data_IF_978652612350
#
_entry.id   IF_978652612350
#
_cell.length_a   1.000
_cell.length_b   1.000
_cell.length_c   1.000
_cell.angle_alpha   90.00
_cell.angle_beta   90.00
_cell.angle_gamma   90.00
#
_symmetry.space_group_name_H-M   'P 1'
#
loop_
_entity.id
_entity.type
_entity.pdbx_description
1 polymer ?
#
# COMPACT_ATOMS: atom_id res chain seq x y z
N UNK A 1 11.37 13.50 2.41
CA UNK A 1 9.59 12.83 1.89
C UNK A 1 9.18 13.56 0.22
N UNK A 2 9.43 13.24 -0.32
CA UNK A 2 8.35 13.51 -1.59
C UNK A 2 6.94 12.62 -1.46
N UNK A 3 5.82 13.98 -1.16
CA UNK A 3 4.40 13.03 -1.35
C UNK A 3 4.01 13.41 -2.93
N UNK A 4 3.73 12.32 -3.67
CA UNK A 4 3.31 12.26 -5.09
C UNK A 4 1.61 11.89 -4.95
N UNK A 5 1.31 13.27 -5.11
CA UNK A 5 -0.62 13.20 -5.69
C UNK A 5 -0.72 12.78 -6.87
N UNK A 6 -1.50 11.49 -6.98
CA UNK A 6 -1.92 10.83 -9.19
C UNK A 6 -3.53 10.82 -8.66
N UNK A 7 -4.05 11.39 -9.54
CA UNK A 7 -5.47 11.23 -10.05
C UNK A 7 -5.35 9.16 -10.38
N UNK A 8 -6.03 8.63 -9.81
CA UNK A 8 -6.68 7.60 -10.61
C UNK A 8 -8.46 7.74 -10.51
N UNK A 9 -8.84 7.12 -11.98
CA UNK A 9 -9.78 7.36 -12.35
C UNK A 9 -10.42 8.10 -13.02
N UNK A 10 -11.64 7.72 -13.37
CA UNK A 10 -12.80 8.92 -14.05
C UNK A 10 -13.08 10.52 -14.11
N UNK A 11 -12.67 11.32 -14.71
CA UNK A 11 -12.25 12.87 -14.06
C UNK A 11 -13.58 13.24 -13.49
N UNK A 12 -15.02 12.36 -12.82
CA UNK A 12 -15.09 12.86 -12.44
C UNK A 12 -16.02 12.80 -10.58
N UNK A 13 -14.59 11.92 -10.34
CA UNK A 13 -14.39 11.95 -9.08
C UNK A 13 -13.23 11.78 -8.62
N UNK A 14 -12.89 13.18 -8.20
CA UNK A 14 -11.83 14.18 -7.60
C UNK A 14 -10.64 13.28 -6.73
N UNK A 15 -10.96 11.85 -6.39
CA UNK A 15 -10.67 11.37 -5.51
C UNK A 15 -8.47 11.49 -6.04
N UNK A 16 -7.95 12.14 -4.67
CA UNK A 16 -6.47 12.61 -5.33
C UNK A 16 -5.87 11.22 -3.74
N UNK A 17 -4.86 10.80 -4.70
CA UNK A 17 -4.24 9.14 -4.00
C UNK A 17 -2.59 9.82 -3.86
N UNK A 18 -2.32 9.92 -2.60
CA UNK A 18 -0.98 9.79 -2.13
C UNK A 18 -0.18 8.64 -2.10
N UNK A 19 1.21 8.34 -3.07
CA UNK A 19 1.65 7.38 -2.70
C UNK A 19 2.97 8.15 -2.16
N UNK A 20 3.80 7.85 -0.82
CA UNK A 20 4.60 8.46 -0.38
C UNK A 20 5.95 7.82 -0.41
N UNK A 21 6.98 8.48 -0.90
CA UNK A 21 8.45 8.04 -1.44
C UNK A 21 9.32 8.85 -0.65
N UNK A 22 9.97 8.14 0.11
CA UNK A 22 11.52 8.60 1.18
C UNK A 22 12.53 8.18 -0.03
N UNK A 23 13.54 9.31 -0.55
CA UNK A 23 14.73 8.78 -0.92
C UNK A 23 15.73 8.51 0.06
N UNK A 24 15.13 8.78 1.52
CA UNK A 24 16.20 8.04 2.49
C UNK A 24 16.27 6.86 3.17
N UNK A 25 14.53 6.25 2.47
CA UNK A 25 14.78 4.61 2.77
C UNK A 25 15.89 3.92 2.72
N UNK A 26 16.06 3.09 3.05
CA UNK A 26 16.85 1.82 2.52
C UNK A 26 16.57 1.41 1.51
N UNK A 27 14.95 0.94 1.00
CA UNK A 27 14.44 0.33 0.22
C UNK A 27 14.25 0.94 -1.36
N UNK A 28 14.10 -0.06 -1.85
CA UNK A 28 14.20 0.67 -3.43
C UNK A 28 13.26 1.45 -3.65
N UNK A 29 13.14 2.29 -4.75
CA UNK A 29 12.06 3.35 -4.91
C UNK A 29 10.64 2.55 -5.46
N UNK A 30 10.85 1.66 -6.39
CA UNK A 30 10.00 0.52 -6.71
C UNK A 30 8.99 0.06 -5.95
N UNK A 31 10.04 -0.55 -4.97
CA UNK A 31 9.25 -1.04 -3.77
C UNK A 31 8.42 -0.54 -2.77
N UNK A 32 8.70 0.97 -2.58
CA UNK A 32 7.75 1.98 -2.23
C UNK A 32 6.53 2.40 -3.08
N UNK A 33 6.86 2.79 -4.63
CA UNK A 33 5.98 3.06 -4.74
C UNK A 33 4.49 1.89 -5.04
N UNK A 34 5.59 0.57 -5.40
CA UNK A 34 4.63 -1.25 -4.85
C UNK A 34 3.64 -1.18 -3.92
N UNK A 35 4.03 -0.46 -2.75
CA UNK A 35 3.55 -0.55 -1.29
C UNK A 35 2.05 -0.01 -0.89
N UNK A 36 2.35 1.58 -1.64
CA UNK A 36 2.13 2.60 -1.30
C UNK A 36 0.77 2.39 -2.11
N UNK A 37 0.68 1.70 -3.26
CA UNK A 37 -0.25 1.24 -4.52
C UNK A 37 -1.23 -0.06 -3.17
N UNK A 38 -0.28 -0.84 -3.22
CA UNK A 38 -1.15 -2.44 -2.53
C UNK A 38 -1.86 -1.55 -1.39
N UNK A 39 -1.50 -0.44 -0.19
CA UNK A 39 -2.36 -0.14 0.62
C UNK A 39 -3.09 0.30 0.58
N UNK A 40 -3.41 1.34 -0.90
CA UNK A 40 -4.24 1.63 -1.47
C UNK A 40 -5.37 1.23 -1.64
N UNK A 41 -4.88 -0.12 -2.22
CA UNK A 41 -5.85 -1.19 -3.00
C UNK A 41 -6.32 -1.82 -1.70
N UNK A 42 -6.02 -2.37 -1.16
CA UNK A 42 -5.92 -2.88 0.57
C UNK A 42 -7.44 -2.51 1.31
N UNK A 43 -6.74 -0.96 1.20
CA UNK A 43 -7.64 -0.26 2.17
C UNK A 43 -9.18 0.61 1.49
N UNK A 44 -9.04 -0.06 0.06
CA UNK A 44 -10.36 0.61 -0.26
C UNK A 44 -10.59 1.30 -1.33
N UNK A 45 -9.62 2.18 -1.29
CA UNK A 45 -9.10 3.33 -1.68
C UNK A 45 -8.76 3.61 -3.76
N UNK A 46 -8.62 2.34 -3.73
CA UNK A 46 -8.47 2.00 -5.58
C UNK A 46 -9.50 0.84 -5.58
N UNK A 47 -10.64 0.78 -5.80
CA UNK A 47 -11.91 -0.15 -6.24
C UNK A 47 -10.92 -1.17 -7.24
N UNK A 48 -11.93 -2.68 -6.85
CA UNK A 48 -11.24 -3.41 -8.09
C UNK A 48 -11.63 -3.18 -9.39
N UNK A 49 -10.82 -3.25 -9.93
CA UNK A 49 -11.07 -2.94 -11.74
C UNK A 49 -10.94 -1.31 -12.34
N UNK A 50 -10.49 -0.68 -11.36
CA UNK A 50 -9.58 0.49 -10.95
C UNK A 50 -8.82 0.47 -12.25
N UNK A 51 -8.69 1.44 -13.34
CA UNK A 51 -7.99 1.69 -14.26
C UNK A 51 -6.51 2.01 -13.83
N UNK A 52 -5.10 1.55 -13.99
CA UNK A 52 -3.83 2.51 -13.58
C UNK A 52 -3.61 3.18 -14.89
N UNK A 53 -2.58 4.32 -14.10
CA UNK A 53 -2.28 5.11 -15.37
C UNK A 53 -1.19 3.67 -16.27
N UNK A 54 -0.70 4.82 -16.94
CA UNK A 54 0.08 3.61 -17.92
C UNK A 54 1.71 3.96 -17.45
N UNK A 55 2.57 3.08 -17.65
CA UNK A 55 3.94 2.94 -16.74
C UNK A 55 4.71 4.69 -17.15
N UNK A 56 4.01 5.10 -18.05
CA UNK A 56 5.13 6.27 -19.51
C UNK A 56 4.36 7.78 -18.68
N UNK A 57 2.89 7.76 -18.14
CA UNK A 57 2.28 8.64 -17.84
C UNK A 57 2.46 8.64 -16.27
N UNK A 58 2.62 7.27 -15.53
CA UNK A 58 2.63 7.87 -13.61
C UNK A 58 3.91 7.88 -13.71
N UNK A 59 5.11 7.67 -14.41
CA UNK A 59 6.71 7.86 -14.24
C UNK A 59 7.03 9.29 -14.62
N UNK A 60 6.29 10.13 -16.52
CA UNK A 60 6.44 11.35 -16.05
C UNK A 60 5.79 12.09 -14.92
N UNK A 61 3.78 11.90 -14.20
CA UNK A 61 3.59 12.59 -12.79
C UNK A 61 4.28 12.25 -11.67
N UNK A 62 5.26 11.34 -11.84
CA UNK A 62 5.83 11.16 -10.40
C UNK A 62 7.11 11.66 -10.58
N UNK A 63 7.52 12.69 -11.78
CA UNK A 63 9.21 12.44 -12.05
C UNK A 63 10.07 11.45 -11.86
N UNK A 64 9.66 10.40 -12.06
CA UNK A 64 10.53 8.84 -12.14
C UNK A 64 10.64 7.88 -13.09
N UNK A 65 11.99 7.78 -13.06
CA UNK A 65 12.39 6.59 -14.53
C UNK A 65 11.30 5.91 -14.65
N UNK A 66 10.80 5.49 -16.08
CA UNK A 66 9.92 4.69 -16.01
C UNK A 66 10.03 3.06 -16.12
N UNK A 67 11.51 2.52 -15.87
CA UNK A 67 11.86 1.93 -15.44
C UNK A 67 11.63 1.47 -14.16
N UNK A 68 11.86 2.06 -13.25
CA UNK A 68 11.06 1.94 -11.70
C UNK A 68 10.06 1.92 -11.49
N UNK A 69 9.14 2.62 -12.29
CA UNK A 69 7.31 2.20 -12.26
C UNK A 69 7.06 0.87 -13.32
N UNK A 70 7.77 1.06 -13.99
CA UNK A 70 7.64 -0.83 -15.10
C UNK A 70 7.77 -1.99 -13.95
N UNK A 71 9.00 -1.59 -13.12
CA UNK A 71 9.86 -2.77 -12.24
C UNK A 71 8.08 -2.72 -10.83
N UNK A 72 7.73 -1.79 -10.53
CA UNK A 72 6.90 -1.48 -9.81
C UNK A 72 5.16 -2.16 -9.86
N UNK A 73 5.51 -1.70 -11.33
CA UNK A 73 3.75 -2.86 -11.48
C UNK A 73 4.23 -4.27 -11.71
N UNK A 74 5.33 -4.67 -12.25
CA UNK A 74 5.55 -6.12 -12.35
C UNK A 74 5.67 -6.62 -10.82
N UNK A 75 6.13 -5.62 -10.04
CA UNK A 75 6.27 -6.38 -8.40
C UNK A 75 4.67 -6.24 -7.92
N UNK A 76 3.55 -5.83 -8.11
CA UNK A 76 2.38 -5.50 -8.12
C UNK A 76 1.53 -6.51 -8.93
N UNK A 77 1.71 -6.91 -10.25
CA UNK A 77 1.13 -7.83 -10.56
C UNK A 77 1.86 -9.33 -10.31
N UNK A 78 2.51 -9.52 -9.46
CA UNK A 78 3.64 -10.77 -9.29
C UNK A 78 2.47 -11.00 -7.71
N UNK A 79 2.62 -9.80 -6.83
CA UNK A 79 1.79 -9.91 -5.67
C UNK A 79 0.52 -10.19 -5.78
N UNK A 80 -0.34 -10.07 -7.20
CA UNK A 80 -1.68 -10.06 -7.09
C UNK A 80 -2.52 -9.00 -6.85
N UNK A 81 -2.15 -7.71 -6.86
CA UNK A 81 -2.63 -6.64 -6.51
C UNK A 81 -3.50 -5.61 -7.70
N UNK A 82 -2.34 -6.06 -8.94
CA UNK A 82 -2.77 -5.58 -10.40
C UNK A 82 -2.79 -7.09 -11.36
N UNK A 83 -4.03 -6.47 -12.25
CA UNK A 83 -3.95 -7.58 -13.43
C UNK A 83 -3.46 -6.54 -15.09
N UNK A 84 -3.08 -7.45 -15.46
CA UNK A 84 -2.84 -6.50 -16.75
C UNK A 84 -3.98 -7.10 -18.24
N UNK A 85 -4.89 -6.06 -18.28
CA UNK A 85 -5.27 -6.76 -20.07
C UNK A 85 -4.58 -6.23 -21.27
N UNK A 86 -4.38 -7.36 -21.99
CA UNK A 86 -4.21 -7.12 -23.03
C UNK A 86 -4.55 -6.20 -23.77
N UNK A 87 -3.48 -5.14 -24.42
CA UNK A 87 -3.95 -4.18 -25.46
C UNK A 87 -5.13 -3.08 -24.72
N UNK A 88 -5.86 -3.11 -23.08
CA UNK A 88 -6.44 -2.00 -22.38
C UNK A 88 -5.39 -1.28 -20.94
N UNK A 89 -4.63 -2.39 -21.03
CA UNK A 89 -3.57 -1.56 -19.84
C UNK A 89 -3.58 -2.69 -18.40
N UNK A 90 -3.49 -1.78 -17.16
CA UNK A 90 -3.22 -2.74 -15.99
C UNK A 90 -4.45 -2.28 -14.91
N UNK A 91 -5.06 -2.67 -14.32
CA UNK A 91 -6.15 -2.69 -13.96
C UNK A 91 -5.94 -3.31 -12.26
N UNK A 92 -6.79 -2.75 -11.04
CA UNK A 92 -6.83 -3.27 -9.71
C UNK A 92 -7.66 -4.61 -9.94
N UNK A 93 -6.72 -5.25 -8.99
CA UNK A 93 -7.02 -6.67 -8.57
C UNK A 93 -8.63 -6.63 -7.60
N UNK A 94 -9.25 -7.67 -7.60
CA UNK A 94 -10.09 -8.09 -6.40
C UNK A 94 -9.14 -8.81 -5.08
N UNK A 95 -8.76 -7.56 -4.03
CA UNK A 95 -7.97 -7.82 -3.05
C UNK A 95 -8.63 -8.01 -1.71
N UNK A 96 -9.81 -8.10 -1.44
CA UNK A 96 -10.60 -8.03 -0.26
C UNK A 96 -10.38 -9.59 0.69
N UNK A 97 -10.14 -11.05 -0.01
CA UNK A 97 -9.72 -11.88 0.36
C UNK A 97 -8.29 -12.20 0.84
N UNK A 98 -7.09 -11.32 -0.35
CA UNK A 98 -5.95 -10.76 0.42
C UNK A 98 -5.53 -10.33 1.78
N UNK A 99 -6.81 -8.89 1.67
CA UNK A 99 -6.57 -8.08 2.61
C UNK A 99 -7.15 -8.59 4.57
N UNK A 100 -8.27 -9.96 3.94
CA UNK A 100 -8.59 -10.81 5.09
C UNK A 100 -7.16 -11.85 5.50
N UNK A 101 -6.82 -12.27 4.28
CA UNK A 101 -5.42 -12.78 5.31
C UNK A 101 -4.92 -11.80 5.94
N UNK A 102 -4.23 -10.82 5.14
CA UNK A 102 -3.17 -10.16 6.01
C UNK A 102 -3.55 -9.58 7.33
N UNK A 103 -4.87 -9.08 7.23
CA UNK A 103 -5.78 -8.90 8.49
C UNK A 103 -5.48 -10.37 9.74
N UNK A 104 -5.51 -11.16 9.04
CA UNK A 104 -5.67 -12.61 10.41
C UNK A 104 -3.80 -12.46 10.35
N UNK A 105 -3.27 -12.44 9.74
CA UNK A 105 -1.37 -12.58 10.08
C UNK A 105 -1.26 -11.37 10.70
N UNK A 106 -1.75 -10.17 10.64
CA UNK A 106 -1.04 -9.04 11.77
C UNK A 106 -1.99 -9.38 12.87
N UNK A 107 -3.04 -10.00 13.19
CA UNK A 107 -3.81 -10.25 14.69
C UNK A 107 -2.68 -11.63 15.10
N UNK A 108 -3.02 -12.36 14.18
CA UNK A 108 -1.35 -13.47 15.22
C UNK A 108 -0.08 -12.99 15.41
N UNK A 109 0.43 -12.22 14.88
CA UNK A 109 1.96 -10.91 15.67
C UNK A 109 1.33 -10.06 16.60
N UNK A 110 0.29 -9.78 16.63
CA UNK A 110 0.19 -8.85 17.36
C UNK A 110 -0.56 -9.94 19.01
N UNK A 111 -1.08 -10.82 18.84
CA UNK A 111 -1.28 -11.84 19.88
C UNK A 111 0.23 -12.20 20.08
N UNK A 112 1.26 -12.73 19.15
CA UNK A 112 2.49 -13.46 19.94
C UNK A 112 3.03 -12.18 20.73
N UNK A 113 2.83 -10.92 20.01
CA UNK A 113 3.35 -10.10 20.69
C UNK A 113 2.74 -9.41 22.41
N UNK A 114 1.47 -9.37 22.25
CA UNK A 114 0.56 -9.08 23.73
C UNK A 114 1.22 -11.00 24.64
N UNK A 115 1.26 -11.82 24.46
CA UNK A 115 1.94 -13.33 25.09
C UNK A 115 3.27 -12.74 25.84
N UNK A 116 3.65 -12.64 25.22
CA UNK A 116 5.32 -11.79 24.98
C UNK A 116 5.34 -11.47 26.30
N UNK A 117 4.53 -9.90 25.84
CA UNK A 117 4.28 -8.84 26.81
C UNK A 117 3.98 -8.89 28.35
N UNK A 118 2.83 -10.21 28.23
CA UNK A 118 2.23 -10.87 29.84
C UNK A 118 3.43 -11.85 30.42
N UNK A 119 4.03 -12.23 29.83
CA UNK A 119 5.33 -13.45 30.15
C UNK A 119 6.35 -11.96 30.94
N UNK A 120 6.30 -10.65 30.48
CA UNK A 120 7.28 -9.83 31.02
C UNK A 120 6.27 -9.18 32.36
N UNK A 121 5.20 -9.77 32.63
CA UNK A 121 4.40 -8.49 33.48
C UNK A 121 3.16 -7.74 33.18
N UNK A 122 2.91 -7.19 32.01
CA UNK A 122 2.22 -6.81 30.95
C UNK A 122 0.86 -7.00 32.04
N UNK A 123 0.23 -6.54 32.04
CA UNK A 123 -1.43 -6.20 32.22
C UNK A 123 -2.05 -5.88 31.08
N UNK A 124 -3.66 -6.29 31.17
CA UNK A 124 -4.85 -6.21 30.08
C UNK A 124 -4.99 -4.56 30.07
N UNK A 125 -4.66 -3.51 30.69
CA UNK A 125 -4.95 -2.06 30.66
C UNK A 125 -3.63 -1.32 29.84
N UNK A 126 -2.01 -1.96 30.30
CA UNK A 126 -1.60 -1.94 29.14
C UNK A 126 -1.59 -2.12 27.61
N UNK A 127 -1.62 -3.45 27.66
CA UNK A 127 -1.53 -4.16 26.63
C UNK A 127 -2.40 -3.01 25.06
N UNK A 128 -4.29 -3.15 26.18
CA UNK A 128 -5.30 -2.27 25.13
C UNK A 128 -4.61 -0.59 25.47
N UNK A 129 -3.47 -0.27 25.89
CA UNK A 129 -3.47 1.56 25.66
C UNK A 129 -2.39 1.16 24.69
N UNK A 130 -1.70 0.21 24.19
CA UNK A 130 -0.32 0.65 23.56
C UNK A 130 -0.99 0.16 21.97
N UNK A 131 -1.85 -0.67 22.16
CA UNK A 131 -2.81 -0.77 20.51
C UNK A 131 -3.79 0.27 20.19
N UNK A 132 -4.57 1.20 21.51
CA UNK A 132 -4.71 1.86 21.13
C UNK A 132 -4.53 3.56 21.31
N UNK A 133 -3.46 3.70 21.09
CA UNK A 133 -2.58 5.05 21.07
C UNK A 133 -2.48 5.06 19.52
N UNK A 134 -2.85 6.45 19.23
CA UNK A 134 -2.78 7.15 17.72
C UNK A 134 -1.21 6.95 17.75
N UNK A 135 -0.65 6.15 17.06
CA UNK A 135 0.81 6.31 16.72
C UNK A 135 1.05 7.60 16.36
N UNK A 136 2.29 8.36 17.19
CA UNK A 136 2.55 9.64 16.42
C UNK A 136 2.89 9.58 15.04
N UNK A 137 2.10 9.19 14.31
CA UNK A 137 2.31 9.35 12.54
C UNK A 137 2.92 10.41 12.34
N UNK A 138 4.24 10.21 12.19
CA UNK A 138 5.58 11.57 12.05
C UNK A 138 4.61 12.62 10.91
N UNK A 139 4.81 13.80 11.89
CA UNK A 139 4.72 14.92 11.08
C UNK A 139 4.89 14.84 9.30
#
# INVERSE_FOLDING_TARGET
TVQLIHRFGDERKEARYMVKIDYRDARPIYEQVADGIEELALRGALPADTQLPSVRQFAMELSINPNTIQRAYGELERRGVIYAAKGRGNFVSDVGTRRDERLREVGAEISALASKARSLGADKAQLIAWVTQKGEDGK
#
